data_IF_833100139765
#
_entry.id   IF_833100139765
#
_cell.length_a   1.000
_cell.length_b   1.000
_cell.length_c   1.000
_cell.angle_alpha   90.00
_cell.angle_beta   90.00
_cell.angle_gamma   90.00
#
_symmetry.space_group_name_H-M   'P 1'
#
loop_
_entity.id
_entity.type
_entity.pdbx_description
1 polymer ?
#
# COMPACT_ATOMS: atom_id res chain seq x y z
N UNK A 1 6.21 1.98 3.77
CA UNK A 1 6.11 2.30 5.40
C UNK A 1 7.01 3.66 5.17
N UNK A 2 6.64 4.59 6.16
CA UNK A 2 7.31 6.04 5.95
C UNK A 2 8.86 6.09 6.38
N UNK A 3 9.82 6.78 5.90
CA UNK A 3 11.06 6.93 6.18
C UNK A 3 11.44 7.42 7.31
N UNK A 4 11.05 7.17 8.44
CA UNK A 4 11.72 7.57 9.65
C UNK A 4 12.99 6.89 9.73
N UNK A 5 14.26 7.67 9.67
CA UNK A 5 15.51 7.51 10.03
C UNK A 5 16.02 7.25 11.21
N UNK A 6 14.85 6.85 12.40
CA UNK A 6 15.29 6.75 13.78
C UNK A 6 15.54 5.17 14.05
N UNK A 7 16.48 5.13 14.31
CA UNK A 7 17.33 3.86 14.94
C UNK A 7 16.88 3.32 16.05
N UNK A 8 16.51 4.47 16.92
CA UNK A 8 16.08 4.81 18.45
C UNK A 8 14.49 3.97 18.35
N UNK A 9 13.69 4.44 17.88
CA UNK A 9 12.20 4.07 18.13
C UNK A 9 11.86 2.64 16.25
N UNK A 10 11.16 1.57 17.22
CA UNK A 10 10.75 0.61 16.35
C UNK A 10 9.60 1.36 14.95
N UNK A 11 9.50 0.81 14.37
CA UNK A 11 8.52 1.54 13.22
C UNK A 11 7.65 1.11 13.51
N UNK A 12 6.92 1.42 14.14
CA UNK A 12 5.67 0.90 14.69
C UNK A 12 4.36 0.92 12.67
N UNK A 13 4.47 1.50 12.40
CA UNK A 13 3.82 1.18 10.74
C UNK A 13 4.17 0.08 10.23
N UNK A 14 5.62 -0.25 9.79
CA UNK A 14 6.11 -1.44 9.68
C UNK A 14 5.50 -2.66 10.58
N UNK A 15 5.32 -2.98 11.98
CA UNK A 15 4.64 -3.64 12.66
C UNK A 15 3.31 -3.83 12.24
N UNK A 16 2.74 -2.45 12.48
CA UNK A 16 1.06 -2.76 12.42
C UNK A 16 1.00 -3.35 11.01
N UNK A 17 1.66 -2.66 9.53
CA UNK A 17 1.43 -3.01 8.63
C UNK A 17 1.44 -5.28 8.32
N UNK A 18 2.39 -5.39 9.13
CA UNK A 18 2.78 -6.89 9.01
C UNK A 18 2.07 -7.37 9.61
N UNK A 19 1.52 -7.03 10.67
CA UNK A 19 0.75 -8.23 12.11
C UNK A 19 -0.62 -7.67 11.71
N UNK A 20 -1.24 -6.85 11.78
CA UNK A 20 -2.80 -5.95 11.61
C UNK A 20 -3.01 -5.88 9.85
N UNK A 21 -2.22 -4.49 9.52
CA UNK A 21 -2.83 -4.68 8.14
C UNK A 21 -3.14 -5.80 6.89
N UNK A 22 -1.89 -6.32 7.09
CA UNK A 22 -1.15 -7.46 6.12
C UNK A 22 -2.78 -7.87 5.66
N UNK A 23 -3.36 -8.34 6.04
CA UNK A 23 -4.56 -9.67 6.00
C UNK A 23 -5.18 -8.84 5.12
N UNK A 24 -5.63 -7.37 5.53
CA UNK A 24 -6.63 -6.50 4.05
C UNK A 24 -6.29 -6.02 2.97
N UNK A 25 -4.33 -5.98 3.19
CA UNK A 25 -3.77 -5.94 1.60
C UNK A 25 -3.29 -7.68 1.07
N UNK A 26 -3.97 -8.36 1.58
CA UNK A 26 -3.91 -9.79 0.51
C UNK A 26 -4.50 -9.30 -1.27
N UNK A 27 -5.79 -8.56 -0.83
CA UNK A 27 -5.98 -8.42 -2.44
C UNK A 27 -5.71 -7.52 -2.94
N UNK A 28 -4.02 -7.48 -3.68
CA UNK A 28 -3.89 -6.19 -4.61
C UNK A 28 -4.87 -5.79 -5.44
N UNK A 29 -5.93 -6.14 -5.86
CA UNK A 29 -7.21 -6.07 -6.60
C UNK A 29 -8.20 -5.78 -5.83
N UNK A 30 -8.39 -5.27 -4.89
CA UNK A 30 -9.36 -5.01 -3.79
C UNK A 30 -11.00 -4.86 -4.75
N UNK A 31 -11.81 -5.24 -3.67
CA UNK A 31 -12.98 -5.43 -3.87
C UNK A 31 -13.97 -5.00 -2.52
N UNK A 32 -15.33 -4.69 -2.61
CA UNK A 32 -16.14 -4.49 -1.61
C UNK A 32 -15.67 -5.43 0.12
N UNK A 33 -16.01 -6.30 -0.69
CA UNK A 33 -15.68 -7.14 0.53
C UNK A 33 -14.13 -7.33 0.56
N UNK A 34 -12.78 -7.38 0.07
CA UNK A 34 -11.83 -7.36 0.64
C UNK A 34 -11.77 -6.02 1.37
N UNK A 35 -11.91 -5.10 1.11
CA UNK A 35 -12.33 -3.69 1.89
C UNK A 35 -12.74 -3.68 3.75
N UNK A 36 -13.75 -4.73 3.80
CA UNK A 36 -13.91 -5.22 5.27
C UNK A 36 -13.17 -6.41 5.54
N UNK A 37 -12.58 -7.07 5.12
CA UNK A 37 -11.11 -8.20 5.12
C UNK A 37 -10.22 -8.08 6.17
N UNK A 38 -10.36 -7.03 7.16
CA UNK A 38 -9.14 -6.60 8.37
C UNK A 38 -9.07 -8.10 9.22
N UNK A 39 -7.89 -7.44 10.25
CA UNK A 39 -7.38 -8.03 11.48
C UNK A 39 -8.67 -7.67 12.50
N UNK A 40 -8.67 -8.26 13.32
CA UNK A 40 -9.81 -8.18 14.86
C UNK A 40 -9.45 -6.64 15.13
N UNK A 41 -8.22 -6.69 15.13
CA UNK A 41 -7.20 -5.23 16.42
C UNK A 41 -7.75 -4.08 14.77
N UNK A 42 -7.36 -4.48 13.40
CA UNK A 42 -7.55 -3.42 12.58
C UNK A 42 -9.32 -2.98 12.75
N UNK A 43 -9.97 -3.95 12.59
CA UNK A 43 -11.24 -3.70 12.70
C UNK A 43 -11.75 -2.69 13.76
N UNK A 44 -11.06 -2.94 14.94
CA UNK A 44 -11.47 -2.53 16.24
C UNK A 44 -10.89 -1.08 16.00
N UNK A 45 -9.72 -0.82 15.84
CA UNK A 45 -8.70 0.98 15.46
C UNK A 45 -9.76 1.57 14.46
N UNK A 46 -10.39 0.86 13.14
CA UNK A 46 -11.32 1.23 12.71
C UNK A 46 -12.50 1.96 12.96
N UNK A 47 -13.12 0.83 13.54
CA UNK A 47 -14.84 1.65 14.00
C UNK A 47 -14.87 2.49 15.19
N UNK A 48 -13.21 2.37 15.94
CA UNK A 48 -13.14 3.46 17.18
C UNK A 48 -13.45 4.64 17.07
N UNK A 49 -13.07 5.39 15.17
CA UNK A 49 -13.69 6.47 14.65
C UNK A 49 -14.77 6.92 15.35
N UNK A 50 -15.58 5.83 15.79
CA UNK A 50 -17.32 6.80 16.34
C UNK A 50 -17.22 7.17 17.73
N UNK A 51 -16.14 6.39 18.26
CA UNK A 51 -15.57 7.43 19.98
C UNK A 51 -15.39 8.97 19.88
N UNK A 52 -15.05 9.25 18.39
CA UNK A 52 -14.75 10.63 18.35
C UNK A 52 -16.01 11.57 18.93
N UNK A 53 -16.93 10.91 18.79
CA UNK A 53 -18.44 11.68 19.21
C UNK A 53 -18.64 11.81 20.68
N UNK A 54 -17.99 10.60 21.14
CA UNK A 54 -18.21 10.54 22.60
C UNK A 54 -18.17 11.28 23.74
N UNK A 55 -16.71 12.63 23.78
CA UNK A 55 -16.53 13.69 24.50
C UNK A 55 -17.32 14.58 24.56
N UNK A 56 -18.16 14.67 23.56
CA UNK A 56 -18.68 15.82 22.77
C UNK A 56 -20.22 15.79 23.44
N UNK A 57 -20.43 14.70 24.29
CA UNK A 57 -22.00 14.65 24.53
C UNK A 57 -23.11 14.14 23.60
N UNK A 58 -22.70 13.70 21.91
CA UNK A 58 -23.38 13.81 20.98
C UNK A 58 -24.61 12.54 20.96
N UNK A 59 -25.39 12.78 20.63
CA UNK A 59 -26.79 11.95 20.64
C UNK A 59 -26.26 10.11 20.41
N UNK A 60 -26.60 9.07 20.75
CA UNK A 60 -26.19 8.03 20.40
C UNK A 60 -26.39 7.48 19.03
N UNK A 61 -27.58 8.01 18.34
CA UNK A 61 -27.37 8.03 16.67
C UNK A 61 -26.71 8.52 16.01
N UNK A 62 -25.59 9.49 16.61
CA UNK A 62 -24.34 9.97 15.71
C UNK A 62 -23.27 9.21 15.49
N UNK A 63 -23.40 8.02 16.64
CA UNK A 63 -22.67 6.77 16.98
C UNK A 63 -22.97 5.72 16.06
N UNK A 64 -24.19 5.62 16.07
CA UNK A 64 -24.44 4.79 15.25
C UNK A 64 -24.17 5.14 13.65
N UNK A 65 -24.48 6.28 12.92
CA UNK A 65 -24.53 6.35 11.85
C UNK A 65 -22.72 6.65 11.54
N UNK A 66 -22.13 6.68 12.39
CA UNK A 66 -20.55 6.70 12.26
C UNK A 66 -20.04 5.45 12.01
N UNK A 67 -20.61 4.43 12.96
CA UNK A 67 -20.29 3.00 12.67
C UNK A 67 -20.30 2.48 11.29
N UNK A 68 -22.24 2.53 10.78
CA UNK A 68 -22.76 2.70 9.48
C UNK A 68 -21.62 3.51 8.14
N UNK A 69 -21.50 4.43 8.88
CA UNK A 69 -20.58 5.09 7.24
C UNK A 69 -18.99 4.67 7.45
N UNK A 70 -18.22 3.97 8.39
CA UNK A 70 -17.19 3.38 8.55
C UNK A 70 -17.40 2.17 7.54
N UNK A 71 -18.62 1.08 7.63
CA UNK A 71 -18.75 -0.27 7.48
C UNK A 71 -18.95 -0.30 5.46
N UNK A 72 -19.71 0.75 5.90
CA UNK A 72 -19.77 1.24 4.40
C UNK A 72 -18.78 2.12 3.21
N UNK A 73 -18.27 2.95 3.95
CA UNK A 73 -17.16 3.63 3.35
C UNK A 73 -15.97 2.83 2.99
N UNK A 74 -15.83 1.49 3.68
CA UNK A 74 -14.76 0.51 3.31
C UNK A 74 -15.14 -0.38 2.21
N UNK A 75 -16.58 -0.42 1.98
CA UNK A 75 -16.88 -1.36 0.91
C UNK A 75 -16.82 -0.62 -0.36
N UNK A 76 -16.98 1.18 -0.50
CA UNK A 76 -17.28 1.83 -1.39
C UNK A 76 -15.82 2.96 -1.85
N UNK A 77 -14.62 2.59 -0.44
CA UNK A 77 -13.47 2.59 -1.03
C UNK A 77 -12.70 1.72 -1.67
N UNK A 78 -13.32 0.49 -1.75
CA UNK A 78 -12.87 -0.74 -2.51
C UNK A 78 -13.26 -1.66 -3.32
N UNK A 79 -14.36 -1.09 -3.96
CA UNK A 79 -15.77 -1.59 -5.26
C UNK A 79 -15.23 -1.61 -6.83
N UNK A 80 -13.61 -0.89 -6.57
CA UNK A 80 -13.14 -0.59 -7.87
C UNK A 80 -12.91 0.97 -8.44
N UNK A 81 -12.15 1.33 -9.23
CA UNK A 81 -11.80 3.00 -9.11
C UNK A 81 -12.90 3.18 -10.54
N UNK A 82 -12.91 2.39 -11.54
CA UNK A 82 -13.93 2.51 -12.66
C UNK A 82 -15.40 2.00 -12.35
N UNK A 83 -16.63 2.86 -13.23
CA UNK A 83 -17.83 2.61 -13.02
C UNK A 83 -18.29 1.21 -13.80
N UNK A 84 -18.90 0.83 -12.71
CA UNK A 84 -19.54 0.95 -11.37
C UNK A 84 -19.43 1.45 -9.91
N UNK A 85 -17.87 1.30 -10.05
CA UNK A 85 -17.02 1.72 -8.80
C UNK A 85 -16.96 2.80 -8.19
N UNK A 86 -17.08 2.74 -6.81
CA UNK A 86 -16.80 4.42 -6.17
C UNK A 86 -15.12 4.32 -5.68
N UNK A 87 -14.86 3.80 -5.76
CA UNK A 87 -13.24 3.56 -5.38
C UNK A 87 -12.83 4.71 -5.89
N UNK A 88 -11.67 5.26 -5.21
CA UNK A 88 -10.56 6.26 -5.90
C UNK A 88 -9.41 5.44 -6.71
N UNK A 89 -9.04 6.03 -7.80
CA UNK A 89 -7.54 5.31 -8.20
C UNK A 89 -6.64 5.42 -6.82
N UNK A 90 -6.69 6.39 -6.38
CA UNK A 90 -5.52 6.62 -5.37
C UNK A 90 -5.30 5.67 -4.42
N UNK A 91 -6.31 4.85 -3.88
CA UNK A 91 -6.74 4.14 -3.16
C UNK A 91 -6.23 2.72 -3.68
N UNK A 92 -6.89 2.79 -4.88
CA UNK A 92 -6.61 1.64 -5.58
C UNK A 92 -5.11 0.96 -5.59
N UNK A 93 -4.49 2.50 -6.08
CA UNK A 93 -2.74 2.46 -6.23
C UNK A 93 -2.22 2.01 -4.87
N UNK A 94 -2.71 2.11 -4.17
CA UNK A 94 -2.53 1.85 -2.58
C UNK A 94 -2.12 0.54 -2.28
N UNK A 95 -3.35 -0.43 -2.40
CA UNK A 95 -3.50 -1.77 -2.47
C UNK A 95 -2.50 -2.54 -3.48
N UNK A 96 -2.57 -1.86 -4.62
CA UNK A 96 -0.99 -2.28 -5.70
C UNK A 96 0.08 -2.06 -5.01
N UNK A 97 0.78 -1.12 -4.42
CA UNK A 97 1.49 -0.81 -4.05
C UNK A 97 1.57 0.30 -2.71
N UNK A 98 1.71 -0.70 -1.75
CA UNK A 98 1.98 -0.50 -0.23
C UNK A 98 2.90 0.57 0.28
N UNK A 99 3.60 0.93 -0.56
CA UNK A 99 4.72 1.99 -0.09
C UNK A 99 4.07 3.63 -0.49
N UNK A 100 2.96 4.17 -1.44
CA UNK A 100 2.48 5.20 -1.58
C UNK A 100 0.99 5.69 -0.95
N UNK A 101 0.73 6.61 -0.81
CA UNK A 101 -0.95 7.06 -0.40
C UNK A 101 -1.74 6.28 0.55
N UNK A 102 -0.66 6.77 1.76
CA UNK A 102 -1.25 6.08 3.04
C UNK A 102 -2.58 6.73 4.18
N UNK A 103 -2.91 7.60 3.14
CA UNK A 103 -4.46 8.86 4.40
C UNK A 103 -5.57 8.44 3.37
N UNK A 104 -6.05 9.53 3.05
CA UNK A 104 -7.58 9.61 2.31
C UNK A 104 -7.48 10.47 1.35
N UNK A 105 -7.47 10.40 -0.12
CA UNK A 105 -7.63 11.50 -1.27
C UNK A 105 -8.29 12.90 -0.69
N UNK A 106 -9.57 13.04 0.24
CA UNK A 106 -9.61 14.20 0.38
C UNK A 106 -8.53 15.06 1.66
N UNK A 107 -7.65 14.23 2.31
CA UNK A 107 -6.87 14.97 3.48
C UNK A 107 -5.34 15.23 2.31
N UNK A 108 -4.81 16.30 2.12
CA UNK A 108 -3.21 16.33 1.71
C UNK A 108 -2.52 15.87 2.18
N UNK A 109 -2.47 15.02 3.67
CA UNK A 109 -1.72 14.45 4.33
C UNK A 109 -0.24 13.69 3.63
N UNK A 110 -0.52 13.12 2.53
CA UNK A 110 0.40 12.22 1.50
C UNK A 110 1.07 13.45 0.67
N UNK A 111 0.72 15.04 0.37
CA UNK A 111 1.18 15.66 -0.40
C UNK A 111 2.11 16.60 0.59
N UNK A 112 1.82 16.40 1.99
CA UNK A 112 2.45 16.82 2.84
C UNK A 112 3.64 16.21 3.21
N UNK A 113 3.54 15.06 3.08
CA UNK A 113 4.29 13.86 3.30
C UNK A 113 5.26 13.21 2.36
N UNK A 114 4.70 14.09 1.14
CA UNK A 114 5.72 13.39 0.17
C UNK A 114 5.54 11.48 -0.48
N UNK A 115 4.08 10.98 -0.01
CA UNK A 115 3.97 9.86 -0.24
C UNK A 115 2.99 9.93 -0.83
N UNK A 116 2.44 10.59 -1.57
CA UNK A 116 0.96 11.10 -2.11
C UNK A 116 1.67 10.42 -4.33
N UNK A 117 1.08 9.79 -4.55
CA UNK A 117 0.85 9.53 -5.91
C UNK A 117 -0.40 9.49 -7.12
N UNK A 118 -0.33 10.13 -7.45
CA UNK A 118 -1.99 10.62 -8.46
C UNK A 118 -1.89 9.83 -9.96
N UNK A 119 -0.65 8.99 -10.45
CA UNK A 119 -0.65 8.46 -11.73
C UNK A 119 0.36 7.09 -11.74
N UNK A 120 0.15 6.10 -12.46
CA UNK A 120 1.10 5.26 -12.37
C UNK A 120 2.36 5.65 -13.10
N UNK A 121 2.42 6.18 -13.49
CA UNK A 121 3.63 7.52 -14.43
C UNK A 121 4.20 7.64 -13.14
N UNK A 122 4.26 8.19 -11.91
CA UNK A 122 4.73 8.37 -10.77
C UNK A 122 5.19 7.49 -9.85
N UNK A 123 4.99 6.25 -9.82
CA UNK A 123 4.96 5.38 -8.91
C UNK A 123 6.85 4.68 -9.20
N UNK A 124 7.25 5.00 -10.50
CA UNK A 124 8.58 4.59 -10.73
C UNK A 124 9.36 5.52 -10.11
N UNK A 125 9.41 6.60 -9.20
CA UNK A 125 10.06 7.47 -8.30
C UNK A 125 10.04 6.58 -7.04
N UNK A 126 8.77 6.07 -6.48
CA UNK A 126 9.02 5.31 -5.11
C UNK A 126 9.12 3.71 -5.23
N UNK A 127 8.12 2.90 -6.21
CA UNK A 127 9.04 1.58 -6.89
C UNK A 127 9.44 0.99 -7.62
N UNK A 128 9.96 1.94 -8.09
CA UNK A 128 11.55 1.84 -9.65
C UNK A 128 10.86 0.64 -10.46
N UNK A 129 11.00 -0.21 -10.49
CA UNK A 129 10.39 -1.82 -11.70
C UNK A 129 9.80 -2.81 -11.03
N UNK A 130 9.59 -2.69 -9.73
CA UNK A 130 8.80 -3.71 -8.85
C UNK A 130 7.17 -3.92 -9.55
N UNK A 131 7.05 -4.96 -9.41
CA UNK A 131 5.79 -5.98 -9.74
C UNK A 131 4.76 -5.49 -8.58
N UNK A 132 3.67 -5.00 -9.20
CA UNK A 132 2.53 -4.84 -8.11
C UNK A 132 2.52 -6.00 -7.06
N UNK A 133 1.92 -5.97 -5.80
CA UNK A 133 1.61 -6.80 -4.70
C UNK A 133 3.01 -7.82 -4.23
N UNK A 134 4.56 -6.86 -4.48
CA UNK A 134 5.56 -7.63 -4.04
C UNK A 134 5.17 -7.07 -2.60
N UNK A 135 5.40 -8.19 -1.71
CA UNK A 135 5.50 -7.87 -0.27
C UNK A 135 6.66 -7.87 0.36
N UNK A 136 7.96 -7.50 -0.44
CA UNK A 136 8.88 -6.65 0.26
C UNK A 136 8.69 -5.39 -0.10
N UNK A 137 8.60 -4.61 0.93
CA UNK A 137 9.17 -3.26 1.46
C UNK A 137 10.54 -3.34 1.35
N UNK A 138 11.17 -3.53 0.50
CA UNK A 138 12.54 -3.99 0.76
C UNK A 138 12.98 -2.21 -0.05
N UNK A 139 12.32 -1.16 0.36
CA UNK A 139 12.31 0.17 -0.57
C UNK A 139 13.16 0.46 -0.08
N UNK A 140 14.82 1.01 -0.53
CA UNK A 140 15.65 1.64 0.13
C UNK A 140 15.37 2.59 1.43
N UNK A 141 15.46 2.96 2.47
CA UNK A 141 15.61 3.87 3.35
C UNK A 141 16.44 4.97 2.27
N UNK A 142 16.02 6.13 1.81
CA UNK A 142 16.08 7.00 0.61
C UNK A 142 17.87 7.57 0.86
N UNK A 143 18.04 7.10 0.25
CA UNK A 143 19.79 8.27 -0.03
C UNK A 143 19.20 9.72 -0.31
N UNK A 144 19.61 10.30 0.79
CA UNK A 144 19.50 12.18 0.80
C UNK A 144 19.20 12.95 -0.78
N UNK A 145 18.54 14.03 -0.57
CA UNK A 145 18.08 14.84 -1.70
C UNK A 145 19.21 14.36 -2.73
N UNK A 146 19.18 14.22 -4.17
CA UNK A 146 19.65 14.50 -5.27
C UNK A 146 19.76 16.38 -5.62
N UNK A 147 20.81 16.38 -4.76
CA UNK A 147 21.53 17.74 -5.42
C UNK A 147 21.86 17.89 -6.59
N UNK A 148 21.16 18.26 -7.48
CA UNK A 148 21.56 18.76 -9.04
C UNK A 148 23.14 18.85 -9.14
N UNK A 149 24.13 17.87 -9.18
CA UNK A 149 25.19 18.15 -9.62
C UNK A 149 25.48 17.37 -10.91
N UNK A 150 25.03 18.07 -11.89
CA UNK A 150 25.98 17.35 -13.43
C UNK A 150 27.39 17.24 -13.07
N UNK A 151 28.16 15.90 -13.33
CA UNK A 151 29.22 16.03 -13.73
C UNK A 151 30.11 14.76 -14.12
N UNK A 152 30.09 14.58 -15.86
CA UNK A 152 30.72 14.20 -16.82
C UNK A 152 31.16 12.70 -16.62
N UNK A 153 30.98 11.82 -17.65
CA UNK A 153 31.43 11.28 -17.83
C UNK A 153 32.65 10.28 -17.85
N UNK A 154 32.90 8.79 -17.70
CA UNK A 154 33.97 8.14 -18.78
C UNK A 154 34.02 7.14 -18.07
N UNK A 155 34.06 5.90 -19.31
CA UNK A 155 34.04 4.30 -19.12
C UNK A 155 35.12 3.44 -18.29
N UNK A 156 34.95 2.02 -18.13
CA UNK A 156 35.86 1.37 -17.43
C UNK A 156 35.67 0.55 -16.89
N UNK A 157 35.28 -0.56 -17.95
CA UNK A 157 35.96 -1.87 -17.50
C UNK A 157 34.91 -3.14 -16.74
N UNK A 158 34.68 -4.31 -17.40
CA UNK A 158 34.14 -5.47 -17.20
C UNK A 158 35.27 -6.10 -15.71
N UNK A 159 34.95 -6.63 -14.96
CA UNK A 159 34.89 -8.18 -14.41
C UNK A 159 34.33 -8.99 -13.70
N UNK A 160 34.39 -10.24 -14.43
CA UNK A 160 34.07 -11.57 -13.77
C UNK A 160 33.99 -11.87 -12.66
N UNK A 161 32.70 -11.96 -11.48
CA UNK A 161 32.96 -13.20 -10.11
C UNK A 161 32.09 -13.87 -10.36
N UNK A 162 31.55 -15.15 -11.34
CA UNK A 162 30.60 -16.18 -10.43
C UNK A 162 29.95 -16.68 -9.65
N UNK A 163 29.39 -17.16 -9.31
CA UNK A 163 28.77 -17.95 -8.13
C UNK A 163 28.04 -18.45 -8.76
N UNK A 164 27.78 -19.99 -9.13
CA UNK A 164 26.77 -20.88 -9.66
C UNK A 164 25.99 -21.61 -8.56
N UNK A 165 24.86 -21.16 -8.15
CA UNK A 165 23.77 -21.62 -7.29
C UNK A 165 22.84 -22.82 -8.33
N UNK A 166 23.13 -23.57 -7.46
CA UNK A 166 21.61 -24.66 -8.52
C UNK A 166 20.73 -24.84 -8.06
N UNK A 167 19.58 -24.48 -8.52
CA UNK A 167 17.99 -25.07 -7.53
C UNK A 167 17.33 -25.17 -9.09
N UNK A 168 17.51 -26.59 -8.53
CA UNK A 168 16.10 -27.38 -8.63
C UNK A 168 15.23 -27.24 -9.99
N UNK A 169 15.20 -28.00 -10.93
CA UNK A 169 13.92 -28.22 -12.34
C UNK A 169 12.39 -28.50 -11.21
N UNK A 170 11.59 -27.53 -11.81
CA UNK A 170 10.48 -27.77 -11.76
C UNK A 170 9.56 -28.53 -13.12
N UNK A 171 8.87 -29.47 -12.74
CA UNK A 171 7.88 -30.51 -13.27
C UNK A 171 7.21 -29.41 -14.66
N UNK A 172 7.22 -30.05 -16.08
CA UNK A 172 5.79 -28.90 -16.60
C UNK A 172 4.24 -29.23 -16.36
N UNK A 173 4.01 -28.21 -16.49
CA UNK A 173 2.46 -28.14 -16.18
C UNK A 173 1.95 -28.50 -17.40
N UNK A 174 0.10 -29.05 -17.15
CA UNK A 174 -0.24 -29.56 -18.36
C UNK A 174 -1.13 -28.80 -18.96
N UNK A 175 -1.46 -29.30 -20.43
CA UNK A 175 -1.45 -28.65 -21.50
C UNK A 175 -2.96 -27.84 -21.67
N UNK A 176 -3.66 -26.50 -22.42
CA UNK A 176 -4.55 -26.18 -22.69
C UNK A 176 -5.43 -27.24 -23.07
N UNK A 177 -6.46 -27.39 -23.27
CA UNK A 177 -7.68 -28.30 -23.54
C UNK A 177 -7.94 -27.21 -25.03
N UNK A 178 -8.10 -27.23 -25.77
CA UNK A 178 -8.83 -26.47 -27.20
C UNK A 178 -10.03 -27.37 -27.09
N UNK A 179 -11.45 -26.38 -26.95
CA UNK A 179 -12.87 -26.43 -27.29
C UNK A 179 -12.84 -26.04 -28.84
N UNK A 180 -13.44 -27.30 -29.90
CA UNK A 180 -14.21 -27.11 -30.84
C UNK A 180 -15.83 -26.46 -30.69
#
# INVERSE_FOLDING_TARGET
MHPWKTSSVPDVGKFLYRHVHSLHHKSYNPTAFSGTSMHPVESTLYYSACLIAVPFGCHPTVVLACIFDCAVGAWLGHDGFQMPGNCDYFHQLHHAHFDCNYGASPVPIDKWLGTYIGDKSDLSKVWGKKAAGADVSETPVHQGPVSETNVDKVGGAKTDAGVKTKKRSASPAPAAHKEE
#
